data_IF_757119795107
#
_entry.id   IF_757119795107
#
_cell.length_a   1.000
_cell.length_b   1.000
_cell.length_c   1.000
_cell.angle_alpha   90.00
_cell.angle_beta   90.00
_cell.angle_gamma   90.00
#
_symmetry.space_group_name_H-M   'P 1'
#
loop_
_entity.id
_entity.type
_entity.pdbx_description
1 polymer ?
#
# COMPACT_ATOMS: atom_id res chain seq x y z
N UNK A 1 -16.35 6.20 7.99
CA UNK A 1 -15.35 4.94 8.49
C UNK A 1 -14.08 5.49 8.50
N UNK A 2 -12.94 5.18 7.83
CA UNK A 2 -11.48 5.62 8.04
C UNK A 2 -11.31 7.17 8.34
N UNK A 3 -12.31 8.17 8.32
CA UNK A 3 -12.37 9.33 9.46
C UNK A 3 -12.21 9.59 10.51
N UNK A 4 -13.29 8.58 11.20
CA UNK A 4 -13.40 7.97 12.87
C UNK A 4 -12.38 7.42 13.01
N UNK A 5 -11.78 6.69 12.40
CA UNK A 5 -10.68 5.86 13.21
C UNK A 5 -8.98 7.01 12.71
N UNK A 6 -9.00 7.61 11.87
CA UNK A 6 -8.12 8.75 11.90
C UNK A 6 -7.89 9.49 13.21
N UNK A 7 -9.21 10.28 13.92
CA UNK A 7 -10.23 11.13 14.56
C UNK A 7 -9.36 10.42 16.30
N UNK A 8 -9.92 9.13 16.06
CA UNK A 8 -9.61 8.10 17.62
C UNK A 8 -7.70 8.02 17.36
N UNK A 9 -6.75 8.41 16.55
CA UNK A 9 -5.55 7.81 16.67
C UNK A 9 -4.83 9.26 17.41
N UNK A 10 -5.90 10.51 16.90
CA UNK A 10 -5.02 11.65 18.08
C UNK A 10 -5.51 11.85 19.09
N UNK A 11 -6.22 10.79 19.67
CA UNK A 11 -6.27 10.36 21.33
C UNK A 11 -5.38 9.67 22.07
N UNK A 12 -4.94 9.15 21.30
CA UNK A 12 -3.55 7.81 21.56
C UNK A 12 -2.51 7.97 21.67
N UNK A 13 -1.72 8.04 22.85
CA UNK A 13 -0.18 8.25 23.11
C UNK A 13 0.05 6.56 22.57
N UNK A 14 0.85 7.33 21.72
CA UNK A 14 2.01 6.30 20.75
C UNK A 14 2.68 5.00 21.97
N UNK A 15 3.70 5.63 23.03
CA UNK A 15 4.09 4.98 24.26
C UNK A 15 2.92 3.96 24.70
N UNK A 16 1.98 4.03 25.14
CA UNK A 16 1.00 3.27 25.08
C UNK A 16 0.47 2.13 24.37
N UNK A 17 0.57 2.29 22.97
CA UNK A 17 0.32 1.47 21.76
C UNK A 17 1.95 0.26 22.06
N UNK A 18 2.93 0.73 21.91
CA UNK A 18 3.85 0.45 22.01
C UNK A 18 4.17 -0.90 23.13
N UNK A 19 3.54 -0.63 24.22
CA UNK A 19 3.08 -1.77 25.09
C UNK A 19 2.53 -2.56 24.77
N UNK A 20 1.79 -3.05 24.00
CA UNK A 20 1.10 -3.59 23.58
C UNK A 20 2.32 -4.49 22.81
N UNK A 21 2.87 -6.24 23.32
CA UNK A 21 3.30 -6.85 22.51
C UNK A 21 3.26 -7.44 21.05
N UNK A 22 1.44 -7.82 21.29
CA UNK A 22 1.10 -8.66 21.03
C UNK A 22 0.43 -7.90 19.24
N UNK A 23 0.14 -6.31 19.47
CA UNK A 23 -0.15 -5.41 18.74
C UNK A 23 1.30 -5.04 17.41
N UNK A 24 2.53 -4.78 18.79
CA UNK A 24 3.34 -4.50 17.37
C UNK A 24 3.78 -5.78 16.59
N UNK A 25 3.65 -6.96 16.94
CA UNK A 25 4.04 -8.15 16.86
C UNK A 25 2.86 -8.18 15.12
N UNK A 26 2.05 -7.50 15.55
CA UNK A 26 0.79 -8.08 14.23
C UNK A 26 1.06 -6.91 13.09
N UNK A 27 2.29 -5.62 13.62
CA UNK A 27 2.02 -4.44 12.67
C UNK A 27 3.29 -4.89 12.38
N UNK A 28 4.11 -6.29 11.71
CA UNK A 28 5.04 -6.71 11.21
C UNK A 28 5.04 -7.10 10.28
N UNK A 29 5.36 -6.78 8.42
CA UNK A 29 5.22 -7.58 7.64
C UNK A 29 6.84 -7.78 6.53
N UNK A 30 6.99 -9.29 6.61
CA UNK A 30 8.08 -9.60 6.05
C UNK A 30 7.71 -10.05 4.57
N UNK A 31 8.39 -10.33 3.29
CA UNK A 31 8.04 -10.14 1.98
C UNK A 31 10.00 -10.36 1.56
N UNK A 32 10.25 -11.39 1.22
CA UNK A 32 11.45 -12.01 0.49
C UNK A 32 13.11 -11.50 1.29
N UNK A 33 12.96 -11.52 2.68
CA UNK A 33 14.00 -10.88 3.47
C UNK A 33 13.90 -9.26 3.89
N UNK A 34 12.11 -8.39 3.41
CA UNK A 34 12.43 -6.90 3.45
C UNK A 34 11.39 -6.84 4.81
N UNK A 35 12.08 -6.82 5.73
CA UNK A 35 10.81 -6.28 6.78
C UNK A 35 10.33 -5.08 7.12
N UNK A 36 9.39 -4.75 6.86
CA UNK A 36 8.45 -3.64 7.53
C UNK A 36 7.93 -3.84 8.92
N UNK A 37 8.32 -2.76 9.56
CA UNK A 37 7.56 -2.85 11.16
C UNK A 37 7.22 -1.49 11.11
N UNK A 38 5.81 -1.19 11.11
CA UNK A 38 4.65 -0.26 11.36
C UNK A 38 4.15 0.09 12.66
N UNK A 39 4.82 -0.95 13.92
CA UNK A 39 4.24 -0.51 15.27
C UNK A 39 4.02 0.88 15.96
N UNK A 40 5.01 1.70 15.00
CA UNK A 40 5.56 2.58 15.58
C UNK A 40 4.32 3.52 14.95
N UNK A 41 3.10 3.32 13.86
CA UNK A 41 2.42 4.19 13.59
C UNK A 41 1.05 4.31 14.65
N UNK A 42 0.35 5.42 14.72
CA UNK A 42 -0.53 5.48 15.61
C UNK A 42 -1.67 4.10 14.68
N UNK A 43 -1.88 3.24 15.01
CA UNK A 43 -3.09 2.34 14.49
C UNK A 43 -3.17 1.46 15.61
N UNK A 44 -4.46 0.86 15.33
CA UNK A 44 -4.19 -0.92 16.03
C UNK A 44 -4.74 -1.43 15.24
N UNK A 45 -4.52 -3.08 15.65
CA UNK A 45 -4.70 -3.77 14.28
C UNK A 45 -6.56 -3.71 14.01
N UNK A 46 -7.31 -2.97 15.00
CA UNK A 46 -8.70 -2.88 14.51
C UNK A 46 -8.79 -1.44 13.41
N UNK A 47 -7.74 -0.56 13.26
CA UNK A 47 -7.76 0.08 12.22
C UNK A 47 -6.92 0.28 11.03
N UNK A 48 -6.28 -0.86 11.38
CA UNK A 48 -5.55 -1.64 9.43
C UNK A 48 -7.02 -2.59 9.11
N UNK A 49 -7.62 -3.29 10.16
CA UNK A 49 -8.59 -3.75 9.34
C UNK A 49 -9.48 -2.82 8.46
N UNK A 50 -9.87 -1.80 9.41
CA UNK A 50 -10.67 -0.88 8.22
C UNK A 50 -10.39 -0.49 7.09
N UNK A 51 -8.63 -0.16 7.20
CA UNK A 51 -7.86 0.44 6.21
C UNK A 51 -7.84 -0.28 4.69
N UNK A 52 -7.91 -1.94 5.51
CA UNK A 52 -7.52 -2.89 4.18
C UNK A 52 -9.12 -3.09 3.51
N UNK A 53 -10.37 -3.08 4.16
CA UNK A 53 -11.81 -2.75 3.95
C UNK A 53 -11.44 -1.59 2.88
N UNK A 54 -11.71 0.05 3.61
CA UNK A 54 -11.24 1.25 2.14
C UNK A 54 -10.32 0.63 1.32
N UNK A 55 -9.13 -0.03 1.46
CA UNK A 55 -8.44 -0.44 -0.23
C UNK A 55 -9.27 -1.02 -0.66
N UNK A 56 -10.12 -2.14 -0.48
CA UNK A 56 -10.91 -3.01 -1.34
C UNK A 56 -11.87 -2.47 -1.81
N UNK A 57 -12.34 -1.75 -1.05
CA UNK A 57 -13.58 -0.58 -1.76
C UNK A 57 -13.43 0.32 -2.69
N UNK A 58 -12.23 0.90 -2.36
CA UNK A 58 -11.54 2.00 -3.75
C UNK A 58 -11.17 0.70 -4.77
N UNK A 59 -11.47 -0.66 -4.99
CA UNK A 59 -10.16 -1.13 -5.43
C UNK A 59 -9.17 -1.25 -6.20
N UNK A 60 -8.46 -0.96 -4.63
CA UNK A 60 -7.12 -0.50 -4.99
C UNK A 60 -6.22 -2.12 -5.64
N UNK A 61 -6.56 -3.08 -5.38
CA UNK A 61 -5.80 -4.23 -6.52
C UNK A 61 -6.36 -4.12 -7.72
N UNK A 62 -7.29 -3.90 -8.32
CA UNK A 62 -7.77 -3.71 -9.56
C UNK A 62 -6.65 -2.14 -10.21
N UNK A 63 -6.65 -1.11 -9.26
CA UNK A 63 -5.36 -0.06 -9.73
C UNK A 63 -4.26 -0.86 -9.48
N UNK A 64 -3.89 -1.46 -8.82
CA UNK A 64 -2.43 -1.64 -9.21
C UNK A 64 -2.16 -2.43 -9.89
N UNK A 65 -3.14 -3.85 -10.56
CA UNK A 65 -2.85 -4.54 -12.35
C UNK A 65 -3.31 -3.60 -13.10
N UNK A 66 -4.18 -2.77 -12.90
CA UNK A 66 -4.10 -1.63 -14.52
C UNK A 66 -2.56 -0.98 -14.60
N UNK A 67 -2.41 -0.35 -13.63
CA UNK A 67 -0.85 0.04 -13.68
C UNK A 67 0.21 -0.79 -14.50
N UNK A 68 0.05 -1.88 -13.54
CA UNK A 68 1.23 -3.11 -13.89
C UNK A 68 1.57 -3.46 -15.18
N UNK A 69 -0.03 -3.56 -15.69
CA UNK A 69 -0.36 -4.22 -17.22
C UNK A 69 0.12 -2.59 -17.87
N UNK A 70 0.11 -1.53 -17.52
CA UNK A 70 0.48 -0.43 -18.72
C UNK A 70 -0.58 0.36 -19.37
N UNK A 71 -1.56 -0.08 -18.68
CA UNK A 71 -2.91 0.68 -18.71
C UNK A 71 -3.00 2.27 -18.77
N UNK A 72 -3.27 3.09 -19.54
CA UNK A 72 -3.45 4.61 -18.72
C UNK A 72 -4.12 5.34 -17.85
N UNK A 73 -3.90 5.13 -16.68
CA UNK A 73 -4.06 5.20 -15.36
C UNK A 73 -4.23 6.74 -15.20
N UNK A 74 -2.96 7.36 -15.43
CA UNK A 74 -2.94 8.84 -15.38
C UNK A 74 -4.21 9.49 -16.31
N UNK A 75 -5.39 9.94 -15.81
CA UNK A 75 -6.38 10.47 -16.82
C UNK A 75 -6.32 11.52 -16.94
N UNK A 76 -5.63 12.65 -16.33
CA UNK A 76 -5.15 13.79 -16.67
C UNK A 76 -4.86 13.83 -17.80
N UNK A 77 -3.31 13.20 -18.31
CA UNK A 77 -2.28 13.51 -19.61
C UNK A 77 -3.17 12.19 -20.28
N UNK A 78 -3.48 11.30 -20.28
CA UNK A 78 -3.97 10.13 -20.64
C UNK A 78 -2.42 9.28 -21.30
N UNK A 79 -2.47 9.09 -19.95
CA UNK A 79 -0.76 8.05 -20.38
C UNK A 79 -1.07 7.26 -19.30
N UNK A 80 -0.05 5.82 -19.24
CA UNK A 80 0.61 4.72 -18.72
C UNK A 80 2.08 5.37 -17.44
N UNK A 81 1.65 4.76 -16.33
CA UNK A 81 3.04 5.15 -15.70
C UNK A 81 3.48 4.05 -15.75
N UNK A 82 5.07 4.55 -16.44
CA UNK A 82 6.10 3.55 -16.74
C UNK A 82 7.01 3.03 -15.98
N UNK A 83 7.51 3.51 -14.30
CA UNK A 83 8.23 2.80 -13.47
C UNK A 83 8.17 1.75 -13.22
N UNK A 84 6.96 0.76 -12.95
CA UNK A 84 7.22 -0.35 -13.06
C UNK A 84 7.84 -1.00 -14.22
N UNK A 85 7.87 -0.37 -15.30
CA UNK A 85 8.67 -1.12 -16.62
C UNK A 85 9.94 -1.17 -16.40
N UNK A 86 10.32 -0.23 -15.79
CA UNK A 86 12.15 0.56 -15.46
C UNK A 86 12.49 -0.51 -14.73
N UNK A 87 11.83 -1.28 -14.00
CA UNK A 87 12.13 -2.39 -12.96
C UNK A 87 11.95 -3.71 -13.36
N UNK A 88 11.01 -4.01 -15.00
CA UNK A 88 10.98 -5.18 -14.97
C UNK A 88 11.90 -6.03 -15.37
N UNK A 89 12.19 -7.01 -16.22
CA UNK A 89 13.34 -7.80 -16.79
C UNK A 89 13.13 -7.20 -17.71
N UNK A 90 14.63 -7.25 -18.61
CA UNK A 90 14.42 -6.95 -19.94
C UNK A 90 13.31 -7.69 -20.84
N UNK A 91 13.22 -8.63 -20.57
CA UNK A 91 12.32 -9.68 -21.78
C UNK A 91 10.94 -9.25 -21.41
N UNK A 92 10.41 -8.71 -20.53
CA UNK A 92 9.07 -8.50 -20.08
C UNK A 92 8.62 -7.35 -20.89
N UNK A 93 7.44 -7.24 -21.79
CA UNK A 93 6.92 -5.87 -22.13
C UNK A 93 5.52 -5.62 -20.71
N UNK A 94 5.34 -4.42 -21.12
CA UNK A 94 4.52 -3.99 -19.82
C UNK A 94 3.71 -2.50 -21.15
N UNK A 95 2.55 -3.32 -21.40
CA UNK A 95 1.35 -2.43 -22.18
C UNK A 95 2.06 -1.97 -23.76
N UNK A 96 2.22 -0.99 -23.61
CA UNK A 96 2.52 -0.13 -25.15
C UNK A 96 4.25 0.36 -24.79
N UNK A 97 4.21 -0.37 -23.91
CA UNK A 97 6.06 0.00 -23.84
C UNK A 97 6.86 -0.69 -24.57
N UNK A 98 7.56 0.14 -25.16
CA UNK A 98 8.85 -0.76 -26.04
C UNK A 98 9.41 -1.57 -25.06
N UNK A 99 10.29 -2.34 -25.49
CA UNK A 99 11.04 -3.07 -24.79
C UNK A 99 12.49 -1.67 -24.57
N UNK A 100 12.50 -1.58 -23.03
CA UNK A 100 13.95 -0.99 -23.14
C UNK A 100 14.69 -0.95 -23.04
N UNK A 101 15.07 -1.80 -24.18
CA UNK A 101 16.67 -2.03 -24.64
C UNK A 101 16.54 -2.58 -26.43
#
# INVERSE_FOLDING_TARGET
MAEAEVQKGTGRHLKTLLSDGARCRALVAEHEGIVLDYSRENVTTETMSKLYDLAKAANLQGKIAAMASGEHINNTENRAVMHMALRAPPSKSIGESVSLL
#
